data_IF_679930038308
#
_entry.id   IF_679930038308
#
_cell.length_a   1.000
_cell.length_b   1.000
_cell.length_c   1.000
_cell.angle_alpha   90.00
_cell.angle_beta   90.00
_cell.angle_gamma   90.00
#
_symmetry.space_group_name_H-M   'P 1'
#
loop_
_entity.id
_entity.type
_entity.pdbx_description
1 polymer ?
#
# COMPACT_ATOMS: atom_id res chain seq x y z
N UNK A 1 -28.98 -22.15 -37.81
CA UNK A 1 -28.17 -20.93 -36.98
C UNK A 1 -28.39 -20.87 -35.70
N UNK A 2 -27.90 -21.56 -34.77
CA UNK A 2 -27.59 -21.28 -33.63
C UNK A 2 -26.26 -20.77 -32.95
N UNK A 3 -25.46 -21.30 -34.01
CA UNK A 3 -23.62 -20.66 -33.17
C UNK A 3 -23.46 -19.80 -32.96
N UNK A 4 -23.76 -18.34 -33.24
CA UNK A 4 -22.83 -17.63 -32.53
C UNK A 4 -22.79 -17.30 -30.89
N UNK A 5 -24.44 -17.88 -30.39
CA UNK A 5 -24.50 -17.73 -28.52
C UNK A 5 -23.85 -18.23 -28.00
N UNK A 6 -23.52 -19.20 -28.17
CA UNK A 6 -22.52 -20.60 -27.71
C UNK A 6 -20.83 -20.27 -27.40
N UNK A 7 -20.39 -19.44 -27.90
CA UNK A 7 -19.22 -19.28 -27.78
C UNK A 7 -18.77 -18.14 -26.85
N UNK A 8 -19.00 -17.47 -26.46
CA UNK A 8 -18.86 -16.28 -25.84
C UNK A 8 -19.58 -17.17 -24.09
N UNK A 9 -20.22 -17.65 -24.01
CA UNK A 9 -20.62 -18.23 -23.29
C UNK A 9 -19.23 -19.45 -22.15
N UNK A 10 -18.88 -20.33 -23.28
CA UNK A 10 -17.97 -20.93 -23.35
C UNK A 10 -16.78 -20.14 -22.66
N UNK A 11 -15.95 -19.03 -23.39
CA UNK A 11 -15.17 -18.48 -23.11
C UNK A 11 -14.70 -18.27 -21.86
N UNK A 12 -16.23 -17.52 -20.98
CA UNK A 12 -16.98 -17.26 -19.55
C UNK A 12 -16.55 -18.61 -18.67
N UNK A 13 -16.86 -19.27 -19.03
CA UNK A 13 -17.14 -20.46 -18.21
C UNK A 13 -15.45 -21.26 -18.12
N UNK A 14 -14.37 -21.37 -18.93
CA UNK A 14 -12.90 -21.55 -19.43
C UNK A 14 -12.24 -20.72 -18.09
N UNK A 15 -12.65 -18.87 -18.28
CA UNK A 15 -11.69 -18.16 -17.56
C UNK A 15 -12.23 -18.33 -16.34
N UNK A 16 -13.28 -18.85 -15.68
CA UNK A 16 -13.96 -19.30 -14.36
C UNK A 16 -13.08 -20.16 -13.42
N UNK A 17 -13.24 -21.28 -14.82
CA UNK A 17 -12.64 -22.76 -14.15
C UNK A 17 -11.05 -22.78 -13.78
N UNK A 18 -10.72 -21.52 -14.34
CA UNK A 18 -8.83 -21.11 -14.12
C UNK A 18 -8.94 -21.04 -12.91
N UNK A 19 -9.61 -20.03 -12.37
CA UNK A 19 -9.04 -19.64 -10.30
C UNK A 19 -10.05 -20.16 -9.49
N UNK A 20 -10.81 -21.21 -10.11
CA UNK A 20 -11.34 -22.09 -9.26
C UNK A 20 -10.90 -22.22 -7.97
N UNK A 21 -9.33 -22.33 -7.86
CA UNK A 21 -8.65 -23.28 -6.58
C UNK A 21 -8.11 -21.99 -5.85
N UNK A 22 -7.73 -20.70 -6.64
CA UNK A 22 -7.38 -19.27 -6.19
C UNK A 22 -8.37 -19.00 -5.17
N UNK A 23 -9.81 -18.57 -5.51
CA UNK A 23 -11.31 -17.95 -4.87
C UNK A 23 -12.21 -18.37 -5.16
N UNK A 24 -12.87 -17.87 -4.78
CA UNK A 24 -14.71 -18.04 -5.00
C UNK A 24 -15.04 -16.93 -5.81
N UNK A 25 -15.94 -16.86 -6.60
CA UNK A 25 -16.26 -15.42 -7.37
C UNK A 25 -17.22 -15.03 -6.69
N UNK A 26 -17.27 -13.90 -6.16
CA UNK A 26 -18.25 -13.28 -5.28
C UNK A 26 -19.46 -13.07 -5.79
N UNK A 27 -19.81 -13.06 -7.23
CA UNK A 27 -21.05 -13.03 -8.26
C UNK A 27 -21.73 -14.26 -7.69
N UNK A 28 -20.93 -15.65 -7.46
CA UNK A 28 -21.91 -17.17 -7.17
C UNK A 28 -22.66 -16.73 -6.27
N UNK A 29 -22.54 -15.99 -5.36
CA UNK A 29 -23.08 -16.28 -3.67
C UNK A 29 -23.44 -15.47 -3.19
N UNK A 30 -24.46 -14.19 -4.48
CA UNK A 30 -24.98 -12.84 -3.99
C UNK A 30 -23.73 -11.94 -3.65
N UNK A 31 -22.40 -12.07 -3.74
CA UNK A 31 -21.29 -10.99 -3.61
C UNK A 31 -21.21 -10.43 -4.70
N UNK A 32 -19.93 -9.13 -4.92
CA UNK A 32 -19.59 -8.20 -5.84
C UNK A 32 -18.51 -8.57 -6.00
N UNK A 33 -17.95 -7.68 -6.86
CA UNK A 33 -16.42 -7.52 -6.92
C UNK A 33 -16.11 -5.91 -7.10
N UNK A 34 -17.22 -5.37 -6.89
CA UNK A 34 -17.29 -3.77 -6.11
C UNK A 34 -17.15 -4.01 -4.73
N UNK A 35 -16.60 -2.91 -4.01
CA UNK A 35 -17.11 -2.11 -2.50
C UNK A 35 -18.32 -1.62 -2.38
N UNK A 36 -19.40 -1.31 -1.76
CA UNK A 36 -20.64 -0.67 -1.13
C UNK A 36 -20.55 0.51 -1.68
N UNK A 37 -18.68 1.09 -1.32
CA UNK A 37 -18.48 2.58 -1.97
C UNK A 37 -18.47 2.23 -3.33
N UNK A 38 -18.51 1.39 -4.54
CA UNK A 38 -18.26 1.33 -5.64
C UNK A 38 -16.73 1.55 -6.23
N UNK A 39 -15.83 0.91 -4.95
CA UNK A 39 -14.22 0.55 -5.60
C UNK A 39 -13.93 -1.00 -6.03
N UNK A 40 -13.09 -0.84 -7.08
CA UNK A 40 -13.40 -2.60 -7.45
C UNK A 40 -12.57 -2.55 -7.01
N UNK A 41 -12.58 -4.41 -6.34
CA UNK A 41 -11.50 -5.44 -5.63
C UNK A 41 -10.78 -5.82 -6.96
N UNK A 42 -9.77 -5.11 -7.12
CA UNK A 42 -9.54 -5.54 -8.70
C UNK A 42 -7.03 -6.29 -8.07
N UNK A 43 -7.80 -6.55 -7.22
CA UNK A 43 -6.35 -7.34 -6.74
C UNK A 43 -6.88 -8.86 -6.09
N UNK A 44 -6.31 -9.55 -5.93
CA UNK A 44 -6.91 -11.08 -5.11
C UNK A 44 -5.25 -11.86 -4.89
N UNK A 45 -5.02 -11.90 -3.53
CA UNK A 45 -4.13 -12.80 -3.45
C UNK A 45 -4.71 -14.80 -3.46
N UNK A 46 -4.37 -14.77 -3.72
CA UNK A 46 -5.06 -16.57 -4.01
C UNK A 46 -4.85 -17.18 -3.19
N UNK A 47 -5.72 -17.79 -2.61
CA UNK A 47 -5.93 -19.34 -1.69
C UNK A 47 -4.57 -19.96 -1.60
N UNK A 48 -4.55 -20.28 -2.89
CA UNK A 48 -2.75 -21.20 -3.04
C UNK A 48 -1.24 -20.40 -2.46
N UNK A 49 -1.62 -18.91 -2.10
CA UNK A 49 -0.36 -18.54 -1.15
C UNK A 49 -0.08 -19.37 0.44
N UNK A 50 1.10 -18.87 0.59
CA UNK A 50 1.72 -19.13 1.94
C UNK A 50 0.35 -18.87 2.42
N UNK A 51 -0.35 -19.74 3.91
CA UNK A 51 -1.16 -19.93 4.69
C UNK A 51 -1.04 -18.84 5.49
N UNK A 52 0.24 -18.59 5.90
CA UNK A 52 0.56 -17.94 7.13
C UNK A 52 0.06 -15.84 6.72
N UNK A 53 -0.33 -15.29 4.98
CA UNK A 53 -0.38 -14.10 4.83
C UNK A 53 -1.88 -14.19 5.11
N UNK A 54 -2.84 -15.35 5.93
CA UNK A 54 -3.74 -15.07 6.33
C UNK A 54 -3.95 -14.92 7.86
N UNK A 55 -2.67 -14.44 8.37
CA UNK A 55 -2.79 -13.57 9.34
C UNK A 55 -1.95 -12.29 9.10
N UNK A 56 -3.07 -11.43 9.80
CA UNK A 56 -2.68 -10.04 9.67
C UNK A 56 -1.92 -9.02 9.64
N UNK A 57 -0.72 -9.48 10.05
CA UNK A 57 0.88 -8.97 10.78
C UNK A 57 1.43 -9.73 9.79
N UNK A 58 1.38 -10.44 9.29
CA UNK A 58 2.20 -11.18 8.12
C UNK A 58 1.51 -10.68 6.40
N UNK A 59 0.14 -10.54 6.62
CA UNK A 59 -0.07 -9.94 5.24
C UNK A 59 0.41 -8.02 5.47
N UNK A 60 -0.08 -7.55 6.65
CA UNK A 60 1.26 -6.43 6.61
C UNK A 60 2.89 -6.29 6.08
N UNK A 61 3.13 -7.52 6.65
CA UNK A 61 4.79 -7.81 6.71
C UNK A 61 5.21 -7.54 5.16
N UNK A 62 3.92 -8.43 4.34
CA UNK A 62 4.44 -8.42 2.97
C UNK A 62 3.62 -7.11 2.17
N UNK A 63 3.08 -6.34 2.29
CA UNK A 63 2.76 -4.88 2.18
C UNK A 63 3.87 -4.11 2.40
N UNK A 64 4.57 -4.36 3.68
CA UNK A 64 5.27 -3.67 4.23
C UNK A 64 6.95 -3.28 2.75
N UNK A 65 7.02 -4.71 2.50
CA UNK A 65 7.97 -5.68 1.11
C UNK A 65 7.89 -5.07 0.06
N UNK A 66 6.34 -4.34 -0.29
CA UNK A 66 6.40 -3.43 -1.43
C UNK A 66 6.40 -2.44 -1.62
N UNK A 67 6.22 -1.65 -0.15
CA UNK A 67 6.71 -0.26 -0.17
C UNK A 67 5.40 0.40 0.57
N UNK A 68 4.39 -0.19 0.97
CA UNK A 68 3.24 -0.09 1.76
C UNK A 68 3.48 0.77 3.36
N UNK A 69 2.86 0.98 4.07
CA UNK A 69 2.48 1.21 4.90
C UNK A 69 1.56 1.94 5.79
N UNK A 70 0.87 0.70 7.18
CA UNK A 70 -0.15 1.51 7.81
C UNK A 70 -0.69 2.78 7.61
N UNK A 71 -1.77 2.89 7.85
CA UNK A 71 -2.21 4.32 7.74
C UNK A 71 -1.94 5.14 8.47
N UNK A 72 -1.64 6.69 8.11
CA UNK A 72 -1.34 7.72 8.97
C UNK A 72 -1.74 7.72 9.95
N UNK A 73 -1.67 7.54 11.54
CA UNK A 73 -2.36 7.71 12.98
C UNK A 73 -3.49 7.11 13.14
N UNK A 74 -4.06 6.56 11.86
CA UNK A 74 -5.52 5.95 12.30
C UNK A 74 -6.30 7.71 11.46
N UNK A 75 -5.66 8.29 10.76
CA UNK A 75 -6.29 9.43 9.84
C UNK A 75 -7.17 9.14 8.21
N UNK A 76 -8.01 8.84 8.03
CA UNK A 76 -8.68 8.62 6.99
C UNK A 76 -9.87 9.76 7.22
N UNK A 77 -10.46 10.57 5.80
CA UNK A 77 -11.57 10.61 5.44
C UNK A 77 -12.40 9.82 5.46
N UNK A 78 -13.40 9.59 6.26
CA UNK A 78 -14.26 8.25 5.82
C UNK A 78 -14.62 7.33 6.96
N UNK A 79 -15.63 6.68 6.80
CA UNK A 79 -15.58 5.20 7.85
C UNK A 79 -14.88 3.95 6.67
N UNK A 80 -14.88 2.78 7.38
CA UNK A 80 -14.21 1.76 6.58
C UNK A 80 -15.19 1.38 5.44
N UNK A 81 -14.58 1.21 4.62
CA UNK A 81 -15.52 0.32 3.30
C UNK A 81 -15.68 -0.87 3.85
N UNK A 82 -17.40 -1.27 3.14
CA UNK A 82 -17.53 -2.52 2.92
C UNK A 82 -17.24 -3.42 1.93
N UNK A 83 -17.34 -4.62 1.88
CA UNK A 83 -17.58 -5.61 0.42
C UNK A 83 -18.13 -6.57 0.70
N UNK A 84 -18.97 -7.38 0.12
CA UNK A 84 -19.78 -8.60 -0.12
C UNK A 84 -18.59 -9.43 -1.07
N UNK A 85 -18.26 -10.30 -0.34
CA UNK A 85 -16.85 -11.33 -1.05
C UNK A 85 -17.90 -12.79 -1.41
N UNK A 86 -19.18 -13.07 -1.11
CA UNK A 86 -19.77 -14.16 -1.54
C UNK A 86 -19.39 -15.42 -1.22
N UNK A 87 -19.25 -15.02 0.54
CA UNK A 87 -18.66 -16.06 1.45
C UNK A 87 -19.62 -16.28 2.37
N UNK A 88 -20.87 -15.65 2.69
CA UNK A 88 -21.88 -15.92 3.37
C UNK A 88 -22.21 -15.06 4.47
N UNK A 89 -21.07 -14.25 4.38
CA UNK A 89 -20.89 -12.85 5.54
C UNK A 89 -21.71 -11.60 5.41
N UNK A 90 -21.82 -11.97 3.92
CA UNK A 90 -22.39 -10.65 3.57
C UNK A 90 -21.51 -8.97 3.54
N UNK A 91 -22.07 -8.00 3.82
CA UNK A 91 -21.08 -6.68 3.37
C UNK A 91 -20.51 -6.99 4.98
N UNK A 92 -18.94 -7.14 4.95
CA UNK A 92 -18.12 -6.57 5.90
C UNK A 92 -17.30 -5.55 5.73
N UNK A 93 -16.84 -5.06 6.77
CA UNK A 93 -15.63 -3.75 7.15
C UNK A 93 -14.51 -4.34 5.89
N UNK A 94 -13.71 -3.37 5.63
CA UNK A 94 -12.17 -3.56 5.71
C UNK A 94 -11.38 -3.78 6.90
N UNK A 95 -10.75 -4.93 6.47
CA UNK A 95 -9.67 -5.08 7.59
C UNK A 95 -8.45 -4.26 8.27
N UNK A 96 -8.35 -3.52 6.80
CA UNK A 96 -6.74 -2.85 7.18
C UNK A 96 -7.26 -1.55 5.91
N UNK A 97 -6.00 -0.72 5.93
CA UNK A 97 -5.76 0.34 4.68
C UNK A 97 -4.33 0.86 5.12
N UNK A 98 -3.72 0.46 3.63
CA UNK A 98 -2.42 0.85 3.54
C UNK A 98 -2.23 1.62 2.77
N UNK A 99 -1.03 2.25 2.92
CA UNK A 99 -0.58 4.22 2.22
C UNK A 99 0.93 3.41 1.78
N UNK A 100 0.94 3.91 0.11
CA UNK A 100 2.19 4.38 -0.13
C UNK A 100 3.35 4.99 0.71
N UNK A 101 4.54 4.17 1.49
CA UNK A 101 5.46 4.97 2.22
C UNK A 101 6.65 6.11 1.14
N UNK A 102 7.08 5.79 0.12
CA UNK A 102 7.56 6.49 -0.20
C UNK A 102 8.99 6.53 0.19
N UNK A 103 9.40 5.08 0.82
CA UNK A 103 10.21 4.61 1.51
C UNK A 103 10.76 5.06 2.80
N UNK A 104 10.09 6.16 3.21
CA UNK A 104 9.88 6.77 4.63
C UNK A 104 9.39 5.69 5.65
N UNK A 105 10.37 5.90 7.07
CA UNK A 105 9.69 5.01 7.84
C UNK A 105 8.10 5.58 8.41
N UNK A 106 7.51 3.75 8.47
CA UNK A 106 6.19 3.51 8.58
C UNK A 106 5.50 4.73 8.36
N UNK A 107 4.39 5.68 9.54
CA UNK A 107 3.30 6.40 9.53
C UNK A 107 3.96 7.59 8.74
N UNK A 108 5.56 7.79 8.82
CA UNK A 108 5.63 9.30 8.14
C UNK A 108 5.64 9.23 6.68
N UNK A 109 5.91 7.87 6.05
CA UNK A 109 5.65 7.92 5.13
C UNK A 109 4.26 7.73 4.53
N UNK A 110 3.19 6.94 4.94
CA UNK A 110 1.86 7.29 4.84
C UNK A 110 1.30 8.51 5.39
N UNK A 111 1.71 9.57 6.11
CA UNK A 111 1.43 10.42 6.39
C UNK A 111 1.56 11.64 5.03
N UNK A 112 2.99 10.78 4.13
CA UNK A 112 3.78 11.69 3.29
C UNK A 112 2.58 11.78 2.22
N UNK A 113 2.20 10.43 2.21
CA UNK A 113 0.92 10.24 0.98
C UNK A 113 -0.37 10.63 1.52
N UNK A 114 -0.59 10.74 2.20
CA UNK A 114 -1.57 12.17 2.90
C UNK A 114 -1.45 13.53 2.19
N UNK A 115 -0.17 13.85 2.18
CA UNK A 115 -0.19 15.30 1.83
C UNK A 115 0.16 15.40 -0.03
N UNK A 116 0.51 14.21 -0.02
CA UNK A 116 1.07 14.03 -1.83
C UNK A 116 0.25 13.41 -2.61
N UNK A 117 -0.31 12.63 -2.13
CA UNK A 117 -1.32 11.47 -2.97
C UNK A 117 -0.66 10.61 -3.51
N UNK A 118 -1.07 9.02 -3.67
CA UNK A 118 -0.49 8.13 -4.25
C UNK A 118 -1.03 7.19 -3.38
N UNK A 119 -0.55 5.27 -4.03
CA UNK A 119 -1.39 4.74 -4.07
C UNK A 119 -1.63 4.01 -2.70
N UNK A 120 -2.90 3.25 -2.92
CA UNK A 120 -3.50 2.95 -1.65
C UNK A 120 -3.90 1.50 -1.61
N UNK A 121 -4.10 0.70 -0.54
CA UNK A 121 -4.21 -1.01 -0.82
C UNK A 121 -5.85 -0.81 0.65
N UNK A 122 -6.92 -1.19 0.32
CA UNK A 122 -7.90 -1.58 1.08
C UNK A 122 -7.85 -3.27 1.02
N UNK A 123 -8.31 -3.75 2.35
CA UNK A 123 -7.95 -5.76 1.97
C UNK A 123 -9.12 -6.01 2.87
N UNK A 124 -9.93 -7.67 2.38
CA UNK A 124 -10.54 -8.07 3.07
C UNK A 124 -10.34 -9.87 2.54
N UNK A 125 -10.35 -10.46 4.05
CA UNK A 125 -10.39 -12.13 3.91
C UNK A 125 -11.87 -12.71 3.62
N UNK A 126 -11.47 -13.65 2.51
CA UNK A 126 -13.31 -14.08 1.81
C UNK A 126 -12.91 -15.34 2.52
N UNK A 127 -13.93 -15.55 3.19
CA UNK A 127 -14.32 -16.70 4.09
C UNK A 127 -13.96 -16.98 5.80
N UNK A 128 -14.30 -18.21 6.34
CA UNK A 128 -13.42 -18.40 7.65
C UNK A 128 -12.21 -18.55 7.03
N UNK A 129 -10.73 -17.95 7.64
CA UNK A 129 -9.46 -17.63 7.24
C UNK A 129 -8.55 -19.30 7.21
N UNK A 130 -9.64 -20.12 7.15
CA UNK A 130 -9.14 -21.70 6.36
C UNK A 130 -9.21 -22.06 5.40
N UNK A 131 -9.20 -23.34 4.44
CA UNK A 131 -8.58 -23.57 3.60
C UNK A 131 -8.74 -23.05 2.22
N UNK A 132 -9.30 -22.18 2.22
CA UNK A 132 -10.12 -21.55 0.65
C UNK A 132 -9.78 -19.93 1.01
N UNK A 133 -9.18 -19.38 1.97
CA UNK A 133 -9.81 -17.81 2.02
C UNK A 133 -8.11 -17.13 1.43
N UNK A 134 -9.25 -16.42 -0.25
CA UNK A 134 -8.05 -15.77 -0.50
C UNK A 134 -8.53 -14.33 0.14
N UNK A 135 -7.27 -13.58 -0.13
CA UNK A 135 -7.56 -11.81 -0.08
C UNK A 135 -7.78 -10.97 -1.00
N UNK A 136 -9.09 -10.40 -1.29
CA UNK A 136 -9.41 -9.62 -2.04
C UNK A 136 -8.80 -7.79 -1.37
N UNK A 137 -8.50 -7.58 -2.49
CA UNK A 137 -8.01 -6.26 -2.10
C UNK A 137 -8.50 -5.24 -3.64
N UNK A 138 -8.47 -3.98 -2.80
CA UNK A 138 -8.93 -2.89 -3.34
C UNK A 138 -8.20 -1.74 -4.10
N UNK A 139 -6.94 -1.71 -4.82
CA UNK A 139 -5.97 -1.10 -5.02
C UNK A 139 -6.34 0.70 -5.65
N UNK A 140 -6.22 1.15 -5.37
CA UNK A 140 -6.17 2.51 -6.33
C UNK A 140 -4.84 3.82 -5.91
N UNK A 141 -4.81 4.73 -6.39
CA UNK A 141 -4.15 6.13 -7.05
C UNK A 141 -4.86 7.30 -6.47
N UNK A 142 -4.43 8.00 -5.57
CA UNK A 142 -4.82 9.29 -5.02
C UNK A 142 -4.34 10.63 -5.29
N UNK A 143 -5.09 11.30 -5.83
CA UNK A 143 -4.23 12.75 -5.97
C UNK A 143 -4.18 13.08 -4.67
N UNK A 144 -3.35 14.39 -4.51
CA UNK A 144 -3.48 14.42 -2.89
C UNK A 144 -4.29 15.48 -2.64
N UNK A 145 -3.72 15.86 -0.95
CA UNK A 145 -5.07 16.40 -0.18
C UNK A 145 -5.30 17.79 -0.16
N UNK A 146 -4.78 18.79 -1.64
CA UNK A 146 -5.37 19.72 -1.90
C UNK A 146 -6.42 19.50 -3.20
N UNK A 147 -6.62 18.72 -3.72
CA UNK A 147 -7.71 17.70 -4.62
C UNK A 147 -8.76 16.56 -3.55
N UNK A 148 -8.55 16.47 -2.42
CA UNK A 148 -9.44 15.73 -0.92
C UNK A 148 -8.81 14.43 -1.64
N UNK A 149 -8.08 13.82 -1.65
CA UNK A 149 -7.42 12.34 -2.30
C UNK A 149 -8.76 11.73 -3.35
N UNK A 150 -9.13 12.79 -4.09
CA UNK A 150 -10.16 12.39 -4.95
C UNK A 150 -9.34 11.14 -6.12
N UNK A 151 -9.76 10.53 -6.19
CA UNK A 151 -8.86 9.03 -6.94
C UNK A 151 -8.73 9.69 -8.96
N UNK A 152 -7.34 9.57 -8.99
CA UNK A 152 -6.46 9.78 -10.25
C UNK A 152 -6.85 9.37 -11.36
N UNK A 153 -6.63 10.22 -12.71
CA UNK A 153 -7.33 9.48 -14.03
C UNK A 153 -6.70 7.88 -13.96
N UNK A 154 -7.45 7.00 -13.96
CA UNK A 154 -7.25 5.67 -14.76
C UNK A 154 -6.59 5.59 -13.04
N UNK A 155 -6.47 5.92 -11.79
CA UNK A 155 -6.30 5.75 -10.55
C UNK A 155 -6.74 4.02 -9.87
N UNK A 156 -7.55 3.33 -10.30
CA UNK A 156 -7.80 1.63 -10.26
C UNK A 156 -6.97 1.29 -10.67
N UNK A 157 -6.61 0.76 -12.28
CA UNK A 157 -5.64 0.45 -12.96
C UNK A 157 -4.41 0.16 -12.34
N UNK A 158 -3.82 2.21 -12.22
CA UNK A 158 -2.74 2.20 -11.40
C UNK A 158 -2.61 1.36 -10.54
N UNK A 159 -3.32 1.39 -9.58
CA UNK A 159 -3.09 1.00 -8.28
C UNK A 159 -2.90 -0.62 -8.18
N UNK A 160 -3.42 -1.10 -9.24
CA UNK A 160 -3.69 -2.52 -9.13
C UNK A 160 -2.26 -2.57 -9.88
N UNK A 161 -1.79 -2.23 -10.77
CA UNK A 161 -0.55 -2.70 -11.66
C UNK A 161 0.57 -2.23 -10.78
N UNK A 162 0.14 -0.53 -9.98
CA UNK A 162 1.48 -0.55 -8.47
C UNK A 162 1.63 -1.99 -7.66
N UNK A 163 0.98 -2.51 -7.20
CA UNK A 163 0.91 -3.44 -6.46
C UNK A 163 1.32 -4.95 -7.06
N UNK A 164 0.89 -5.00 -8.20
CA UNK A 164 1.32 -6.00 -8.93
C UNK A 164 2.53 -6.28 -9.44
N UNK A 165 3.17 -4.85 -10.04
CA UNK A 165 4.73 -4.55 -10.54
C UNK A 165 5.52 -4.24 -9.08
N UNK A 166 5.38 -4.10 -8.26
CA UNK A 166 6.04 -3.83 -7.02
C UNK A 166 6.42 -5.42 -6.67
N UNK A 167 5.08 -6.07 -6.59
CA UNK A 167 4.95 -7.23 -5.77
C UNK A 167 6.31 -8.51 -6.55
N UNK A 168 6.05 -8.65 -8.01
CA UNK A 168 6.46 -9.29 -8.88
C UNK A 168 8.43 -9.25 -9.34
N UNK A 169 9.27 -8.67 -8.87
CA UNK A 169 10.33 -8.37 -8.86
C UNK A 169 11.17 -9.73 -8.80
N UNK A 170 11.97 -9.78 -9.50
CA UNK A 170 12.69 -11.58 -9.46
C UNK A 170 13.29 -12.04 -8.51
N UNK A 171 13.84 -11.05 -7.72
CA UNK A 171 14.75 -11.48 -6.69
C UNK A 171 13.55 -11.99 -5.53
N UNK A 172 12.21 -11.93 -5.50
CA UNK A 172 11.28 -11.74 -4.80
C UNK A 172 11.41 -9.88 -3.96
N UNK A 173 10.62 -9.32 -2.97
CA UNK A 173 10.57 -8.24 -2.37
C UNK A 173 11.32 -8.70 -0.52
N UNK A 174 11.62 -8.03 -0.41
CA UNK A 174 12.20 -7.56 1.72
C UNK A 174 11.60 -6.95 2.15
N UNK A 175 10.67 -8.15 3.43
CA UNK A 175 10.54 -7.23 4.66
C UNK A 175 11.36 -6.22 5.31
N UNK A 176 11.29 -4.47 5.20
CA UNK A 176 12.17 -3.89 5.86
C UNK A 176 11.98 -4.34 7.50
N UNK A 177 11.55 -5.20 8.26
CA UNK A 177 10.66 -5.27 9.38
C UNK A 177 11.25 -6.56 9.85
N UNK A 178 11.08 -7.72 9.25
CA UNK A 178 11.42 -8.85 9.11
C UNK A 178 12.32 -9.48 8.91
N UNK A 179 12.83 -8.69 7.93
CA UNK A 179 14.27 -9.48 6.61
C UNK A 179 13.19 -10.88 6.17
N UNK A 180 11.99 -10.94 5.88
CA UNK A 180 11.35 -12.14 4.91
C UNK A 180 11.50 -11.70 3.82
N UNK A 181 11.58 -12.09 3.06
CA UNK A 181 11.84 -12.55 1.60
C UNK A 181 10.37 -13.24 0.99
N UNK A 182 9.39 -12.31 0.16
CA UNK A 182 8.38 -12.71 -0.38
C UNK A 182 8.71 -12.71 -2.08
N UNK A 183 8.54 -14.08 -2.36
CA UNK A 183 8.21 -14.57 -4.19
C UNK A 183 7.02 -14.59 -4.76
N UNK A 184 6.59 -13.96 -5.24
CA UNK A 184 5.12 -13.42 -5.97
C UNK A 184 5.45 -13.53 -7.66
N UNK A 185 3.89 -14.45 -8.09
CA UNK A 185 3.81 -15.02 -8.91
C UNK A 185 2.34 -13.95 -9.35
N UNK A 186 2.33 -13.35 -11.02
CA UNK A 186 1.22 -12.61 -11.08
C UNK A 186 0.25 -13.07 -12.02
N UNK A 187 -1.22 -13.39 -12.23
CA UNK A 187 -1.66 -13.68 -13.54
C UNK A 187 -2.70 -12.59 -13.72
N UNK A 188 -2.68 -12.19 -14.56
CA UNK A 188 -4.07 -10.99 -15.03
C UNK A 188 -4.78 -11.83 -15.55
N UNK A 189 -6.03 -11.79 -15.19
CA UNK A 189 -7.64 -12.55 -15.11
C UNK A 189 -8.73 -11.36 -15.75
N UNK A 190 -9.49 -12.01 -16.74
CA UNK A 190 -10.29 -11.71 -17.30
C UNK A 190 -11.90 -12.24 -17.16
N UNK A 191 -12.89 -11.54 -17.32
CA UNK A 191 -14.42 -11.71 -17.19
C UNK A 191 -15.12 -11.85 -16.09
N UNK A 192 -13.96 -11.48 -14.99
CA UNK A 192 -14.79 -11.09 -13.65
C UNK A 192 -15.54 -9.42 -13.46
N UNK A 193 -14.98 -8.76 -14.34
CA UNK A 193 -16.18 -7.85 -14.97
C UNK A 193 -15.56 -7.36 -16.15
N UNK A 194 -16.72 -5.94 -16.62
CA UNK A 194 -16.54 -5.74 -18.24
C UNK A 194 -15.38 -4.41 -17.73
N UNK A 195 -14.61 -4.43 -18.76
CA UNK A 195 -14.15 -2.38 -19.24
C UNK A 195 -15.21 -1.74 -19.61
N UNK A 196 -14.91 -0.52 -19.02
CA UNK A 196 -15.29 0.31 -18.70
C UNK A 196 -16.24 1.39 -17.12
N UNK A 197 -17.39 1.65 -17.28
CA UNK A 197 -17.56 2.56 -16.36
C UNK A 197 -18.12 1.73 -15.02
N UNK A 198 -18.50 0.79 -15.13
CA UNK A 198 -19.49 0.19 -14.61
C UNK A 198 -19.11 -1.78 -14.12
N UNK A 199 -19.60 -1.87 -13.14
CA UNK A 199 -19.14 -3.59 -12.57
C UNK A 199 -20.37 -3.87 -12.42
N UNK A 200 -20.88 -5.02 -12.94
CA UNK A 200 -22.49 -5.72 -12.74
C UNK A 200 -23.35 -4.45 -12.75
N UNK A 201 -23.55 -4.02 -13.50
CA UNK A 201 -24.40 -2.38 -13.66
C UNK A 201 -24.60 -1.26 -12.28
N UNK A 202 -23.39 -1.55 -11.30
CA UNK A 202 -22.76 -0.70 -10.56
C UNK A 202 -21.91 1.04 -11.04
N UNK A 203 -22.17 1.66 -11.59
CA UNK A 203 -21.10 2.89 -11.65
C UNK A 203 -19.97 2.48 -10.74
N UNK A 204 -18.92 2.90 -11.22
CA UNK A 204 -17.47 2.70 -10.86
C UNK A 204 -17.67 3.93 -9.79
N UNK A 205 -16.65 4.35 -8.72
CA UNK A 205 -16.64 5.22 -7.82
C UNK A 205 -15.30 6.56 -8.26
N UNK A 206 -16.23 7.67 -8.38
CA UNK A 206 -15.81 8.73 -9.43
C UNK A 206 -15.69 8.79 -11.10
N UNK A 207 -16.35 7.89 -11.57
CA UNK A 207 -16.87 7.45 -12.92
C UNK A 207 -15.55 7.53 -13.74
N UNK A 208 -14.62 6.04 -12.93
CA UNK A 208 -13.27 6.19 -13.75
C UNK A 208 -13.48 4.43 -14.63
N UNK A 209 -12.63 4.36 -15.50
CA UNK A 209 -13.03 3.74 -16.38
C UNK A 209 -12.04 2.52 -15.54
N UNK A 210 -12.05 1.35 -16.14
CA UNK A 210 -11.20 0.03 -15.69
C UNK A 210 -11.30 -0.66 -17.00
N UNK A 211 -9.98 -1.15 -17.27
CA UNK A 211 -10.16 -2.58 -18.11
C UNK A 211 -10.31 -3.47 -18.01
N UNK A 212 -10.87 -3.65 -16.84
CA UNK A 212 -11.49 -5.05 -16.58
C UNK A 212 -10.98 -6.23 -15.92
N UNK A 213 -9.66 -5.98 -16.10
CA UNK A 213 -8.67 -6.88 -15.36
C UNK A 213 -8.54 -7.35 -13.86
N UNK A 214 -8.25 -8.08 -13.25
CA UNK A 214 -7.94 -8.19 -11.82
C UNK A 214 -6.44 -8.97 -11.88
N UNK A 215 -5.62 -8.31 -10.99
CA UNK A 215 -4.19 -9.22 -10.28
C UNK A 215 -4.47 -9.95 -9.87
N UNK A 216 -4.51 -11.91 -10.01
CA UNK A 216 -4.45 -12.92 -9.01
C UNK A 216 -2.65 -12.78 -8.82
N UNK A 217 -2.55 -12.73 -7.35
CA UNK A 217 -1.38 -12.99 -7.04
C UNK A 217 -0.93 -14.13 -6.06
N UNK A 218 -0.13 -14.92 -6.00
CA UNK A 218 0.43 -16.13 -5.47
C UNK A 218 1.78 -15.95 -5.14
N UNK A 219 1.45 -15.67 -3.75
CA UNK A 219 2.74 -15.59 -2.78
C UNK A 219 3.17 -16.79 -2.31
N UNK A 220 4.45 -16.53 -2.08
CA UNK A 220 5.80 -17.94 -1.22
C UNK A 220 6.72 -16.89 -0.52
N UNK A 221 6.14 -17.33 0.89
CA UNK A 221 7.41 -16.91 1.86
C UNK A 221 8.38 -18.14 2.09
N UNK A 222 9.83 -17.36 1.15
CA UNK A 222 10.80 -18.62 1.50
C UNK A 222 11.36 -18.85 2.62
N UNK A 223 11.68 -19.87 2.67
CA UNK A 223 12.93 -20.98 4.05
C UNK A 223 14.12 -20.28 4.44
N UNK A 224 14.37 -19.72 2.84
CA UNK A 224 15.62 -18.74 3.61
C UNK A 224 15.79 -17.69 4.40
N UNK A 225 15.75 -18.85 5.28
CA UNK A 225 16.08 -18.10 6.79
C UNK A 225 17.37 -16.78 7.05
N UNK A 226 17.34 -15.68 7.36
CA UNK A 226 18.43 -14.80 7.61
C UNK A 226 19.46 -15.14 8.52
N UNK A 227 19.75 -16.37 8.15
CA UNK A 227 21.01 -16.62 9.10
C UNK A 227 22.62 -16.73 8.66
N UNK A 228 22.35 -15.68 7.24
CA UNK A 228 23.72 -15.24 6.88
C UNK A 228 23.98 -14.28 7.30
N UNK A 229 22.85 -13.09 7.67
CA UNK A 229 23.26 -12.04 7.87
C UNK A 229 23.75 -11.62 9.79
N UNK A 230 23.35 -12.70 10.24
CA UNK A 230 24.35 -12.96 12.07
C UNK A 230 25.91 -13.26 11.95
N UNK A 231 26.35 -13.89 10.78
CA UNK A 231 27.85 -14.13 10.60
C UNK A 231 28.98 -13.40 10.08
N UNK A 232 28.22 -12.56 8.74
CA UNK A 232 28.31 -11.49 8.20
C UNK A 232 28.58 -10.58 9.40
N UNK A 233 27.79 -9.78 9.80
CA UNK A 233 27.49 -8.86 10.52
C UNK A 233 28.90 -8.72 11.74
N UNK A 234 28.79 -9.56 12.26
CA UNK A 234 29.68 -10.19 13.25
C UNK A 234 31.12 -9.75 13.12
N UNK A 235 31.77 -10.18 11.49
CA UNK A 235 33.11 -9.89 11.37
C UNK A 235 33.08 -8.65 10.77
N UNK A 236 32.43 -7.91 10.36
CA UNK A 236 32.23 -6.61 10.32
C UNK A 236 32.04 -5.01 10.73
N UNK A 237 31.85 -5.90 11.84
CA UNK A 237 31.62 -4.87 13.46
C UNK A 237 32.79 -5.37 13.98
N UNK A 238 33.71 -6.14 13.90
CA UNK A 238 34.60 -6.74 14.64
C UNK A 238 35.98 -6.00 14.19
N UNK A 239 36.09 -6.25 12.67
CA UNK A 239 36.82 -5.25 11.70
C UNK A 239 36.74 -3.66 11.79
N UNK A 240 35.18 -3.59 11.80
CA UNK A 240 35.30 -1.82 11.92
C UNK A 240 35.71 -1.31 13.30
N UNK A 241 35.35 -1.84 14.20
CA UNK A 241 35.63 -1.36 15.69
C UNK A 241 37.32 -2.00 15.86
N UNK A 242 37.84 -2.47 15.38
CA UNK A 242 39.39 -2.15 15.48
C UNK A 242 40.16 -1.21 14.34
N UNK A 243 39.56 -1.24 13.38
CA UNK A 243 40.00 -0.19 12.68
C UNK A 243 39.76 1.37 13.31
N UNK A 244 38.67 1.60 13.90
CA UNK A 244 38.38 2.86 14.83
C UNK A 244 39.09 2.58 15.45
N UNK A 245 39.75 1.87 16.38
CA UNK A 245 40.82 2.38 17.87
C UNK A 245 41.96 2.58 17.70
N UNK A 246 42.01 1.99 16.46
CA UNK A 246 43.54 2.32 15.84
C UNK A 246 43.60 3.34 15.38
N UNK A 247 42.94 3.89 14.64
CA UNK A 247 42.77 5.25 13.76
C UNK A 247 42.28 6.41 14.25
N UNK A 248 41.37 5.89 15.35
CA UNK A 248 41.16 7.30 16.13
C UNK A 248 42.07 7.56 17.34
N UNK A 249 43.40 7.70 17.28
CA UNK A 249 43.99 8.76 18.07
C UNK A 249 44.72 9.49 17.39
N UNK A 250 44.66 9.38 15.93
CA UNK A 250 45.34 10.41 14.99
C UNK A 250 44.98 11.74 14.53
N UNK A 251 43.37 11.62 15.31
CA UNK A 251 42.68 12.82 14.31
C UNK A 251 41.88 13.38 15.48
N UNK A 252 41.83 13.34 16.88
CA UNK A 252 41.25 14.02 17.48
C UNK A 252 41.60 15.89 18.07
N UNK A 253 42.55 15.90 17.38
CA UNK A 253 43.57 17.48 17.49
C UNK A 253 43.28 18.56 16.61
N UNK A 254 43.11 18.39 15.26
CA UNK A 254 42.57 19.16 14.44
C UNK A 254 41.28 19.66 13.91
N UNK A 255 40.89 20.82 13.85
CA UNK A 255 39.63 21.71 13.80
C UNK A 255 38.49 22.17 14.60
N UNK A 256 38.55 23.06 15.38
CA UNK A 256 37.24 23.60 15.48
C UNK A 256 37.95 24.77 14.17
N UNK A 257 36.52 25.36 13.70
CA UNK A 257 35.73 26.52 14.17
C UNK A 257 33.98 26.44 14.20
N UNK A 258 33.81 27.52 15.01
CA UNK A 258 32.05 28.10 14.71
C UNK A 258 31.48 28.22 13.62
N UNK A 259 30.28 28.43 13.85
CA UNK A 259 29.12 29.58 13.96
C UNK A 259 27.55 28.91 13.76
N UNK A 260 26.73 29.07 14.82
CA UNK A 260 25.37 30.15 14.44
C UNK A 260 24.38 28.94 13.87
N UNK A 261 23.77 28.65 14.44
CA UNK A 261 21.96 28.29 14.50
C UNK A 261 21.08 29.47 14.89
N UNK A 262 20.59 30.01 14.21
CA UNK A 262 19.68 31.25 13.93
C UNK A 262 18.52 30.44 14.43
N UNK A 263 17.58 30.45 15.87
CA UNK A 263 16.37 29.79 15.80
C UNK A 263 15.62 30.81 15.17
N UNK A 264 14.58 30.39 14.49
CA UNK A 264 13.25 31.38 13.62
C UNK A 264 12.71 31.35 14.13
N UNK A 265 11.97 31.84 15.18
CA UNK A 265 10.44 32.08 15.68
C UNK A 265 9.53 32.11 14.46
N UNK A 266 8.59 31.64 13.87
CA UNK A 266 7.73 31.86 12.86
C UNK A 266 6.09 31.95 13.96
N UNK A 267 5.74 33.27 13.45
CA UNK A 267 4.71 34.16 13.83
C UNK A 267 3.45 33.61 13.67
N UNK A 268 2.56 32.76 14.53
CA UNK A 268 1.05 32.23 14.57
C UNK A 268 1.03 33.44 14.89
N UNK A 269 0.09 33.78 13.46
CA UNK A 269 -1.09 34.82 13.08
C UNK A 269 -2.28 33.58 12.96
N UNK A 270 -3.02 33.69 13.87
CA UNK A 270 -4.13 32.89 14.16
C UNK A 270 -5.12 32.92 12.85
N UNK A 271 -5.20 31.87 11.61
CA UNK A 271 -6.21 31.53 10.87
C UNK A 271 -7.56 31.73 11.29
N UNK A 272 -8.15 32.37 10.51
CA UNK A 272 -9.88 32.14 11.18
C UNK A 272 -10.46 31.13 10.99
N UNK A 273 -11.10 30.96 12.12
CA UNK A 273 -11.82 29.45 12.70
C UNK A 273 -12.57 28.59 11.71
N UNK A 274 -12.88 29.02 10.68
CA UNK A 274 -14.01 28.44 9.82
C UNK A 274 -13.22 27.42 8.46
N UNK A 275 -12.31 27.33 8.20
CA UNK A 275 -11.78 26.16 7.38
C UNK A 275 -11.14 25.03 7.25
N UNK A 276 -11.66 24.10 7.58
CA UNK A 276 -11.39 22.55 7.67
C UNK A 276 -10.36 22.43 7.03
N UNK A 277 -10.12 22.89 5.87
CA UNK A 277 -8.90 22.51 4.76
C UNK A 277 -7.64 22.56 5.40
N UNK A 278 -7.77 24.17 6.21
CA UNK A 278 -6.59 23.99 6.67
C UNK A 278 -6.04 23.57 7.97
N UNK A 279 -7.33 23.14 9.08
CA UNK A 279 -6.91 22.36 9.91
C UNK A 279 -6.52 21.05 9.65
N UNK A 280 -6.76 20.38 8.42
CA UNK A 280 -6.75 19.04 8.21
C UNK A 280 -5.04 18.90 7.57
N UNK A 281 -4.82 19.85 6.86
CA UNK A 281 -3.64 20.61 6.56
C UNK A 281 -2.46 20.54 7.26
N UNK A 282 -3.05 21.47 8.50
CA UNK A 282 -1.86 21.80 8.92
C UNK A 282 -1.73 20.23 10.38
N UNK A 283 -2.81 19.61 10.86
CA UNK A 283 -2.54 18.74 11.72
C UNK A 283 -1.52 17.41 10.64
N UNK A 284 -1.96 17.15 9.75
CA UNK A 284 -1.33 16.06 8.88
C UNK A 284 0.17 16.66 8.73
N UNK A 285 0.77 17.88 8.07
CA UNK A 285 1.92 18.49 8.54
C UNK A 285 2.70 18.44 10.08
N UNK A 286 2.46 18.79 10.95
CA UNK A 286 2.54 18.78 11.72
C UNK A 286 2.98 17.36 13.11
N UNK A 287 2.07 16.08 12.28
CA UNK A 287 2.35 14.84 11.92
C UNK A 287 3.37 14.14 11.32
N UNK A 288 3.21 14.45 10.19
CA UNK A 288 4.29 14.05 9.15
C UNK A 288 5.82 14.26 9.64
N UNK A 289 6.05 15.91 10.31
CA UNK A 289 7.07 16.61 10.68
C UNK A 289 7.04 15.92 12.56
N UNK A 290 6.59 15.08 13.69
CA UNK A 290 6.62 14.46 14.69
C UNK A 290 7.03 13.01 14.00
N UNK A 291 6.68 12.58 12.97
CA UNK A 291 6.63 10.89 12.67
C UNK A 291 8.52 10.99 12.11
N UNK A 292 8.60 12.10 11.43
CA UNK A 292 10.32 12.48 10.74
C UNK A 292 11.10 12.79 11.44
N UNK A 293 10.62 13.64 12.81
CA UNK A 293 11.67 14.10 13.96
C UNK A 293 11.71 12.45 14.66
N UNK A 294 11.18 11.75 14.59
CA UNK A 294 11.38 10.45 15.48
C UNK A 294 12.27 9.43 15.02
N UNK A 295 12.19 9.47 13.17
CA UNK A 295 13.53 9.10 12.65
C UNK A 295 14.43 9.53 12.17
N UNK A 296 15.75 8.73 11.66
CA UNK A 296 17.09 8.86 11.66
C UNK A 296 17.47 9.59 10.42
N UNK A 297 16.42 10.22 9.66
CA UNK A 297 16.50 10.61 8.35
C UNK A 297 16.47 12.03 8.35
N UNK A 298 16.54 12.77 9.42
CA UNK A 298 15.66 14.19 9.74
C UNK A 298 15.54 15.53 8.74
N UNK A 299 16.87 15.55 7.88
CA UNK A 299 17.46 16.41 7.40
C UNK A 299 16.90 16.93 5.72
N UNK A 300 16.87 15.65 4.72
CA UNK A 300 16.38 15.40 3.50
C UNK A 300 14.57 14.98 3.49
N UNK A 301 14.07 14.92 4.05
CA UNK A 301 12.35 14.73 4.68
C UNK A 301 11.91 15.80 4.66
N UNK A 302 12.55 16.61 5.35
CA UNK A 302 11.84 18.00 6.15
C UNK A 302 11.92 19.41 5.18
N UNK A 303 13.02 19.24 4.78
CA UNK A 303 13.29 20.56 3.31
C UNK A 303 11.99 19.97 1.88
N UNK A 304 12.21 19.11 1.74
CA UNK A 304 10.87 18.40 0.95
C UNK A 304 9.55 18.86 1.33
N UNK A 305 9.38 18.73 2.86
CA UNK A 305 8.08 19.12 3.52
C UNK A 305 8.29 20.63 3.18
N UNK A 306 9.16 21.33 3.53
CA UNK A 306 9.24 22.52 3.28
C UNK A 306 8.44 23.33 1.91
N UNK A 307 9.44 23.02 1.02
CA UNK A 307 9.22 23.64 -0.37
C UNK A 307 7.77 22.69 -1.16
N UNK A 308 7.47 21.99 -0.69
CA UNK A 308 5.55 21.44 -1.05
C UNK A 308 4.34 22.81 -0.46
N UNK A 309 5.01 22.81 0.79
CA UNK A 309 3.96 23.52 1.74
C UNK A 309 4.14 25.03 1.58
N UNK A 310 5.24 25.52 1.24
CA UNK A 310 5.62 27.17 0.26
C UNK A 310 4.85 26.97 -1.15
N UNK A 311 4.70 25.58 -1.74
CA UNK A 311 4.00 25.61 -2.89
C UNK A 311 2.40 25.93 -2.90
N UNK A 312 1.69 24.80 -2.15
CA UNK A 312 0.34 24.81 -1.74
C UNK A 312 -0.19 26.19 -1.32
N UNK A 313 0.83 27.16 -0.41
CA UNK A 313 0.54 28.00 0.26
C UNK A 313 -0.08 29.37 -0.74
N UNK A 314 0.59 29.08 -2.08
CA UNK A 314 0.46 30.45 -3.07
C UNK A 314 -0.48 29.65 -4.42
#
# INVERSE_FOLDING_TARGET
>A
MLLPLLLPLLSLRLARAAFEADFTDPRLANGSWVTAQAEPLNVVVSAQSSRELREEDVLQDWLNSLGYADECLGLHAGGPQQANLGDGNGYVNQTGLYRWAYGLPEHAGSCWESLVGGSHVRYWFQGDRDERGAIFLAASDEHNISMYHDIVDNGYDLGRDNVAGNATVPSGTISPSSGTIYLTTVEMASGFFEAGLTVNGVAINHEIGIDGLVAVLTITISEETSNELSLISFFILAAFVLSTLLGGWASYYALRPSSEYSTLRIDARKPDIHDRRHQQLLLALEQARRAIRASTLHDEAELGLRDQYETELR
#
